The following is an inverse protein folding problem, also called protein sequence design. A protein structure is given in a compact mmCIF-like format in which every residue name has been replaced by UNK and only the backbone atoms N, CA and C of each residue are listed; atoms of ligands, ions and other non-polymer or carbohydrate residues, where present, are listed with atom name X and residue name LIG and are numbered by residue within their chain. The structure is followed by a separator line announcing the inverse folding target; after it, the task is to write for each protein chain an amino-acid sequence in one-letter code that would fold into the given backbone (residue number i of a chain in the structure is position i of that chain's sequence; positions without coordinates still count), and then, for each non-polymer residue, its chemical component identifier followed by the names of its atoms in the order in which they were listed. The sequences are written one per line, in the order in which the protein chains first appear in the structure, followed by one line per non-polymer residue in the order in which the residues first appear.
data_IF_010817168545
#
_entry.id   IF_010817168545
#
_cell.length_a   1.000
_cell.length_b   1.000
_cell.length_c   1.000
_cell.angle_alpha   90.00
_cell.angle_beta   90.00
_cell.angle_gamma   90.00
#
_symmetry.space_group_name_H-M   'P 1'
#
loop_
_entity.id
_entity.type
_entity.pdbx_description
1 polymer ?
#
# COMPACT_ATOMS: atom_id res chain seq x y z
N UNK A 1 -14.23 -0.87 -18.62
CA UNK A 1 -12.87 -1.37 -18.31
C UNK A 1 -12.35 -0.13 -17.60
N UNK A 2 -11.86 0.22 -16.38
CA UNK A 2 -11.28 1.61 -16.21
C UNK A 2 -9.90 1.39 -16.75
N UNK A 3 -9.11 2.09 -17.80
CA UNK A 3 -8.41 2.35 -18.31
C UNK A 3 -6.88 2.61 -17.50
N UNK A 4 -5.60 1.95 -16.99
CA UNK A 4 -4.90 2.23 -15.87
C UNK A 4 -4.23 3.04 -16.38
N UNK A 5 -4.62 5.02 -15.73
CA UNK A 5 -3.42 5.87 -15.45
C UNK A 5 -2.07 5.80 -14.67
N UNK A 6 -1.64 4.89 -14.04
CA UNK A 6 -0.62 4.39 -12.95
C UNK A 6 0.35 3.89 -13.23
N UNK A 7 0.57 3.17 -15.15
CA UNK A 7 1.69 2.43 -14.86
C UNK A 7 2.81 3.20 -16.04
N UNK A 8 3.62 3.54 -15.18
CA UNK A 8 4.84 4.43 -16.75
C UNK A 8 5.96 3.62 -16.49
N UNK A 9 6.45 3.38 -17.66
CA UNK A 9 7.68 2.11 -18.12
C UNK A 9 8.72 2.70 -17.47
N UNK A 10 8.96 3.91 -17.05
CA UNK A 10 10.56 4.74 -16.56
C UNK A 10 10.06 3.95 -15.06
N UNK A 11 9.54 3.47 -14.16
CA UNK A 11 9.54 3.12 -13.26
C UNK A 11 9.81 1.59 -13.10
N UNK A 12 10.67 1.02 -12.70
CA UNK A 12 10.75 -0.13 -11.85
C UNK A 12 9.09 -0.43 -11.27
N UNK A 13 8.75 -1.60 -10.98
CA UNK A 13 7.45 -1.97 -10.00
C UNK A 13 6.63 -1.28 -10.53
N UNK A 14 6.54 -0.13 -11.61
CA UNK A 14 5.01 0.37 -11.89
C UNK A 14 3.97 0.36 -12.12
N UNK A 15 3.79 -1.07 -12.13
CA UNK A 15 2.52 -2.50 -12.28
C UNK A 15 2.41 -2.65 -10.84
N UNK A 16 3.08 -2.86 -9.92
CA UNK A 16 3.20 -2.96 -8.48
C UNK A 16 2.58 -2.51 -7.61
N UNK A 17 3.40 -0.97 -7.84
CA UNK A 17 2.61 0.29 -7.34
C UNK A 17 1.17 0.62 -7.68
N UNK A 18 0.64 0.83 -9.33
CA UNK A 18 -0.45 0.87 -9.67
C UNK A 18 -1.56 -0.20 -9.03
N UNK A 19 -1.03 -1.43 -8.36
CA UNK A 19 -2.26 -2.00 -7.78
C UNK A 19 -1.98 -1.85 -6.49
N UNK A 20 -1.37 -0.98 -5.83
CA UNK A 20 -1.31 -1.03 -4.65
C UNK A 20 -2.11 0.09 -4.41
N UNK A 21 -1.85 1.52 -5.34
CA UNK A 21 -2.66 2.31 -5.17
C UNK A 21 -4.07 2.19 -5.27
N UNK A 22 -4.31 1.25 -6.34
CA UNK A 22 -5.67 0.86 -6.34
C UNK A 22 -6.57 0.15 -5.44
N UNK A 23 -5.80 -0.87 -5.03
CA UNK A 23 -6.09 -1.30 -3.33
C UNK A 23 -6.64 -0.39 -2.68
N UNK A 24 -5.46 0.61 -2.13
CA UNK A 24 -5.62 1.73 -0.96
C UNK A 24 -7.01 3.22 -1.76
N UNK A 25 -7.13 3.03 -3.24
CA UNK A 25 -8.35 4.03 -3.63
C UNK A 25 -9.69 2.96 -3.53
N UNK A 26 -9.65 1.88 -2.78
CA UNK A 26 -10.81 0.57 -3.52
C UNK A 26 -11.25 0.77 -1.99
N UNK A 27 -10.38 0.67 -1.01
CA UNK A 27 -10.46 0.98 0.69
C UNK A 27 -11.21 2.37 1.04
N UNK A 28 -10.36 3.14 0.71
CA UNK A 28 -10.66 4.71 1.19
C UNK A 28 -11.86 5.08 0.47
N UNK A 29 -12.74 4.33 -0.81
CA UNK A 29 -13.85 4.58 -1.45
C UNK A 29 -14.83 3.77 -0.35
N UNK A 30 -14.62 2.44 -0.09
CA UNK A 30 -15.74 1.70 0.94
C UNK A 30 -15.64 2.03 1.89
N UNK A 31 -14.80 2.39 2.85
CA UNK A 31 -14.27 3.14 4.18
C UNK A 31 -15.03 4.43 4.66
N UNK A 32 -14.69 5.18 3.00
CA UNK A 32 -14.70 6.67 3.64
C UNK A 32 -13.79 7.41 5.05
N UNK A 33 -13.65 8.91 5.29
CA UNK A 33 -13.24 9.35 6.27
C UNK A 33 -13.46 8.54 7.81
N UNK A 34 -12.66 8.91 8.65
CA UNK A 34 -12.81 9.44 10.30
C UNK A 34 -12.66 7.56 10.41
N UNK A 35 -12.34 6.49 9.43
CA UNK A 35 -12.20 5.22 10.82
C UNK A 35 -10.73 5.07 11.11
N UNK A 36 -10.48 4.57 12.36
CA UNK A 36 -9.28 4.26 12.78
C UNK A 36 -8.53 3.63 11.46
N UNK A 37 -6.88 3.45 12.42
CA UNK A 37 -6.06 2.90 11.24
C UNK A 37 -5.98 1.43 11.34
N UNK A 38 -6.48 0.96 12.69
CA UNK A 38 -6.53 -0.72 12.46
C UNK A 38 -7.70 -1.22 11.54
N UNK A 39 -8.79 -0.41 11.27
CA UNK A 39 -9.98 -0.99 10.28
C UNK A 39 -9.47 -0.56 8.83
N UNK A 40 -8.34 0.24 8.22
CA UNK A 40 -7.93 0.43 7.16
C UNK A 40 -6.90 -0.73 6.88
N UNK A 41 -5.90 -0.70 7.76
CA UNK A 41 -5.00 -1.90 7.74
C UNK A 41 -5.79 -3.50 7.06
N UNK A 42 -6.55 -3.62 8.09
CA UNK A 42 -7.43 -4.87 7.60
C UNK A 42 -7.91 -4.73 6.71
N UNK A 43 -8.25 -3.78 5.74
CA UNK A 43 -9.34 -3.88 4.65
C UNK A 43 -8.51 -3.56 3.35
N UNK A 44 -7.41 -2.82 3.84
CA UNK A 44 -6.35 -3.64 2.61
C UNK A 44 -5.75 -4.81 2.48
N UNK A 45 -5.12 -5.39 3.81
CA UNK A 45 -5.10 -6.83 3.79
C UNK A 45 -5.87 -7.48 2.84
N UNK A 46 -7.08 -7.41 2.96
CA UNK A 46 -8.45 -8.13 2.50
C UNK A 46 -8.09 -7.76 0.93
N UNK A 47 -7.81 -6.22 0.45
CA UNK A 47 -7.89 -6.14 -0.93
C UNK A 47 -6.46 -6.71 -1.39
N UNK A 48 -5.29 -6.61 -0.81
CA UNK A 48 -4.08 -7.36 -1.54
C UNK A 48 -4.05 -8.80 -1.33
N UNK A 49 -5.19 -9.43 -0.40
CA UNK A 49 -5.15 -10.86 -0.61
C UNK A 49 -5.69 -11.34 -2.03
N UNK A 50 -6.91 -10.52 -2.55
CA UNK A 50 -7.81 -10.36 -3.94
C UNK A 50 -6.80 -10.35 -4.87
N UNK A 51 -5.87 -9.31 -4.58
CA UNK A 51 -5.04 -9.16 -5.39
C UNK A 51 -3.70 -10.07 -5.72
N UNK A 52 -3.81 -10.74 -5.13
CA UNK A 52 -2.67 -11.86 -5.13
C UNK A 52 -1.21 -10.97 -4.82
N UNK A 53 -1.21 -9.85 -4.07
CA UNK A 53 -0.36 -9.10 -3.21
C UNK A 53 0.86 -9.50 -2.43
N UNK A 54 1.90 -9.92 -2.20
CA UNK A 54 2.58 -10.39 -1.19
C UNK A 54 2.83 -9.16 0.00
N UNK A 55 1.58 -8.91 1.15
CA UNK A 55 2.36 -8.42 1.83
C UNK A 55 2.26 -8.81 3.64
N UNK A 56 3.11 -8.11 4.69
CA UNK A 56 2.99 -8.17 5.83
C UNK A 56 2.24 -7.48 6.74
N UNK A 57 1.42 -7.41 7.62
CA UNK A 57 1.04 -6.49 8.54
C UNK A 57 2.28 -6.69 9.78
N UNK A 58 1.93 -5.42 10.26
CA UNK A 58 2.72 -5.15 11.48
C UNK A 58 3.76 -4.88 11.79
N UNK A 59 4.66 -4.72 10.56
CA UNK A 59 5.77 -4.83 10.06
C UNK A 59 6.46 -3.98 10.94
N UNK A 60 7.47 -4.48 12.41
CA UNK A 60 8.11 -3.12 13.25
C UNK A 60 8.92 -2.68 12.31
N UNK A 61 9.16 -2.15 12.45
CA UNK A 61 10.65 -1.38 11.62
C UNK A 61 11.90 -1.59 12.68
N UNK A 62 12.99 -2.33 12.43
CA UNK A 62 13.89 -2.63 13.48
C UNK A 62 14.19 -1.44 13.35
N UNK A 63 14.74 -0.81 15.10
CA UNK A 63 15.15 0.28 15.26
C UNK A 63 16.65 0.65 14.66
N UNK A 64 17.65 0.21 14.18
CA UNK A 64 18.62 0.22 13.33
C UNK A 64 18.45 0.81 11.99
N UNK A 65 17.13 1.10 11.26
CA UNK A 65 16.86 1.76 9.71
C UNK A 65 16.69 2.92 10.11
N UNK A 66 17.14 3.52 11.49
CA UNK A 66 16.31 4.97 11.65
C UNK A 66 18.00 5.83 11.59
N UNK A 67 18.67 4.51 12.63
CA UNK A 67 19.96 4.81 13.05
C UNK A 67 20.99 5.67 11.21
N UNK A 68 20.52 4.82 10.44
CA UNK A 68 21.18 4.98 9.09
C UNK A 68 21.11 6.65 8.50
N UNK A 69 20.19 7.46 8.91
CA UNK A 69 19.80 8.26 8.23
C UNK A 69 19.89 10.08 9.16
N UNK A 70 20.65 9.50 9.79
CA UNK A 70 21.28 10.70 11.03
C UNK A 70 22.70 10.76 10.95
N UNK A 71 23.47 10.40 10.06
CA UNK A 71 24.46 10.63 9.92
C UNK A 71 25.12 11.73 8.69
N UNK A 72 25.34 12.92 9.45
CA UNK A 72 25.55 14.21 8.45
C UNK A 72 23.82 14.89 7.67
#
# INVERSE_FOLDING_TARGET
MIENNYTNDKYPLSDLTGKVIKCAIEVHKHLGNGFQEVIYQRALAIEFGLQNIPFEREFEMPDKFWQQKLRI
#
